data_IF_106377153676
#
_entry.id   IF_106377153676
#
_cell.length_a   1.000
_cell.length_b   1.000
_cell.length_c   1.000
_cell.angle_alpha   90.00
_cell.angle_beta   90.00
_cell.angle_gamma   90.00
#
_symmetry.space_group_name_H-M   'P 1'
#
loop_
_entity.id
_entity.type
_entity.pdbx_description
1 polymer ?
#
# COMPACT_ATOMS: atom_id res chain seq x y z
N UNK A 1 -19.93 -3.40 2.64
CA UNK A 1 -18.46 -3.61 2.45
C UNK A 1 -17.28 -1.80 2.54
N UNK A 2 -16.16 -2.13 2.93
CA UNK A 2 -15.31 -1.36 2.83
C UNK A 2 -14.80 -0.60 1.46
N UNK A 3 -14.98 0.38 0.99
CA UNK A 3 -14.23 1.01 -0.17
C UNK A 3 -13.03 1.27 -0.26
N UNK A 4 -12.30 1.13 -1.43
CA UNK A 4 -10.88 1.59 -1.35
C UNK A 4 -10.73 3.42 -0.74
N UNK A 5 -9.45 3.75 -0.35
CA UNK A 5 -9.07 4.86 -0.18
C UNK A 5 -8.75 5.62 -1.23
N UNK A 6 -8.10 4.89 -2.39
CA UNK A 6 -8.06 5.86 -3.12
C UNK A 6 -9.06 6.34 -4.49
N UNK A 7 -9.80 4.91 -4.17
CA UNK A 7 -11.35 4.62 -5.07
C UNK A 7 -12.00 4.42 -4.37
N UNK A 8 -13.10 5.89 -4.47
CA UNK A 8 -14.43 5.68 -3.12
C UNK A 8 -15.29 4.61 -3.93
N UNK A 9 -15.27 4.69 -5.57
CA UNK A 9 -16.45 3.90 -5.96
C UNK A 9 -15.98 2.62 -6.26
N UNK A 10 -15.12 1.83 -5.56
CA UNK A 10 -14.46 0.81 -5.94
C UNK A 10 -13.98 -0.20 -4.62
N UNK A 11 -14.71 -1.26 -4.68
CA UNK A 11 -15.05 -2.35 -3.59
C UNK A 11 -13.29 -2.72 -2.98
N UNK A 12 -12.90 -2.76 -1.71
CA UNK A 12 -11.70 -3.04 -1.43
C UNK A 12 -11.45 -4.74 -1.37
N UNK A 13 -10.50 -5.32 -1.51
CA UNK A 13 -9.93 -6.86 -1.45
C UNK A 13 -9.14 -7.16 -0.99
N UNK A 14 -8.30 -5.48 -0.65
CA UNK A 14 -7.53 -5.90 0.44
C UNK A 14 -6.94 -4.88 1.71
N UNK A 15 -6.59 -5.15 2.82
CA UNK A 15 -6.45 -3.97 4.21
C UNK A 15 -4.88 -4.18 4.27
N UNK A 16 -4.52 -2.72 4.63
CA UNK A 16 -3.75 -2.36 5.28
C UNK A 16 -3.76 -2.47 6.52
N UNK A 17 -3.29 -4.11 7.68
CA UNK A 17 -3.84 -3.81 9.04
C UNK A 17 -2.93 -2.95 9.66
N UNK A 18 -1.66 -2.17 9.61
CA UNK A 18 -1.18 -1.43 10.23
C UNK A 18 -1.81 0.18 9.88
N UNK A 19 -2.66 0.48 9.33
CA UNK A 19 -3.13 1.80 9.40
C UNK A 19 -4.67 1.72 9.63
N UNK A 20 -5.45 0.51 9.14
CA UNK A 20 -6.69 -0.31 8.91
C UNK A 20 -7.61 0.80 8.04
N UNK A 21 -6.75 0.51 6.86
CA UNK A 21 -6.88 1.23 5.40
C UNK A 21 -7.60 0.16 4.48
N UNK A 22 -8.30 0.21 3.49
CA UNK A 22 -8.37 -0.31 2.78
C UNK A 22 -8.05 -0.31 0.97
N UNK A 23 -7.74 -1.34 0.33
CA UNK A 23 -7.82 -0.87 -1.19
C UNK A 23 -8.05 -1.77 -2.10
N UNK A 24 -8.41 -1.53 -3.27
CA UNK A 24 -9.04 -1.96 -4.81
C UNK A 24 -8.33 -2.89 -5.06
N UNK A 25 -8.37 -3.39 -5.73
CA UNK A 25 -7.25 -4.82 -7.12
C UNK A 25 -6.44 -3.70 -7.21
N UNK A 26 -6.62 -2.96 -8.32
CA UNK A 26 -5.85 -1.76 -9.16
C UNK A 26 -4.70 -1.34 -8.29
N UNK A 27 -5.12 -1.09 -7.08
CA UNK A 27 -3.85 -0.11 -6.01
C UNK A 27 -2.96 -1.55 -5.56
N UNK A 28 -3.44 -2.62 -5.35
CA UNK A 28 -2.60 -3.77 -5.02
C UNK A 28 -1.88 -4.09 -6.43
N UNK A 29 -2.35 -4.28 -7.60
CA UNK A 29 -1.44 -4.68 -8.62
C UNK A 29 -0.84 -3.40 -9.06
N UNK A 30 -0.70 -2.42 -9.02
CA UNK A 30 -0.39 -1.14 -9.05
C UNK A 30 1.01 -1.08 -7.88
N UNK A 31 0.86 -2.11 -6.92
CA UNK A 31 1.80 -1.59 -6.01
C UNK A 31 1.29 0.04 -5.09
N UNK A 32 0.41 0.33 -4.96
CA UNK A 32 0.38 2.00 -4.31
C UNK A 32 -0.91 1.70 -2.95
N UNK A 33 -1.20 0.29 -2.56
CA UNK A 33 -2.11 -0.31 -1.35
C UNK A 33 -1.29 0.13 0.17
N UNK A 34 -0.25 0.61 -0.44
CA UNK A 34 0.92 1.04 0.97
C UNK A 34 0.74 2.34 1.88
N UNK A 35 0.27 2.52 2.50
CA UNK A 35 0.13 3.43 3.12
C UNK A 35 1.34 4.31 3.94
N UNK A 36 1.90 3.33 4.93
CA UNK A 36 3.18 4.04 5.41
C UNK A 36 4.11 2.84 5.21
N UNK A 37 4.97 3.60 4.08
CA UNK A 37 6.02 2.48 3.33
C UNK A 37 7.47 2.46 4.20
N UNK A 38 7.34 3.59 4.52
CA UNK A 38 9.20 3.89 5.47
C UNK A 38 9.06 3.35 6.58
N UNK A 39 7.80 3.50 7.77
CA UNK A 39 8.03 3.00 9.00
C UNK A 39 8.00 1.58 9.26
N UNK A 40 8.74 1.16 9.90
CA UNK A 40 8.26 -0.11 10.67
C UNK A 40 6.84 -0.67 10.53
N UNK A 41 6.81 -1.89 10.60
CA UNK A 41 5.23 -2.58 10.09
C UNK A 41 5.52 -4.16 10.62
N UNK A 42 4.61 -4.15 11.97
CA UNK A 42 5.16 -5.77 12.26
C UNK A 42 3.82 -7.04 11.80
N UNK A 43 3.18 -6.15 10.91
CA UNK A 43 2.57 -7.37 9.71
C UNK A 43 2.92 -7.60 8.34
N UNK A 44 4.72 -7.04 8.23
CA UNK A 44 4.82 -7.32 7.32
C UNK A 44 5.02 -8.94 6.81
N UNK A 45 5.68 -9.88 7.79
CA UNK A 45 5.45 -11.53 7.62
C UNK A 45 3.94 -12.18 7.00
N UNK A 46 3.09 -11.34 7.35
CA UNK A 46 1.55 -12.15 7.03
C UNK A 46 1.03 -10.49 5.97
N UNK A 47 1.62 -9.59 5.18
CA UNK A 47 1.19 -8.39 4.60
C UNK A 47 1.38 -8.91 3.33
N UNK A 48 0.29 -9.12 2.58
CA UNK A 48 0.17 -9.51 1.05
C UNK A 48 0.78 -8.35 0.19
N UNK A 49 0.15 -7.47 0.53
CA UNK A 49 0.71 -6.05 -0.09
C UNK A 49 1.99 -6.17 -0.25
N UNK A 50 3.12 -6.24 0.85
CA UNK A 50 4.71 -6.06 1.16
C UNK A 50 4.93 -7.40 0.34
N UNK A 51 4.08 -8.81 0.62
CA UNK A 51 4.93 -9.30 -0.24
C UNK A 51 5.38 -9.28 -1.70
N UNK A 52 3.81 -9.20 -2.01
CA UNK A 52 3.83 -8.77 -3.70
C UNK A 52 4.75 -7.39 -4.18
N UNK A 53 4.86 -6.08 -3.31
CA UNK A 53 5.36 -5.04 -3.75
C UNK A 53 6.89 -5.12 -3.23
N UNK A 54 6.95 -5.36 -2.38
CA UNK A 54 8.55 -5.48 -1.64
C UNK A 54 10.25 -5.39 -2.61
N UNK A 55 9.98 -5.64 -3.79
CA UNK A 55 10.68 -5.98 -4.96
C UNK A 55 10.18 -4.55 -5.99
N UNK A 56 9.23 -3.98 -6.44
CA UNK A 56 8.83 -2.95 -7.32
C UNK A 56 9.41 -1.79 -6.92
N UNK A 57 9.93 -1.02 -8.31
CA UNK A 57 10.16 0.18 -8.33
C UNK A 57 9.20 1.52 -7.50
N UNK A 58 7.10 0.49 -8.01
CA UNK A 58 6.55 1.54 -7.36
C UNK A 58 7.31 1.74 -5.68
N UNK A 59 7.69 1.01 -4.96
CA UNK A 59 7.34 1.03 -3.69
C UNK A 59 8.81 1.75 -3.12
N UNK A 60 9.96 1.67 -3.96
CA UNK A 60 10.88 2.60 -4.34
C UNK A 60 10.30 3.99 -4.17
N UNK A 61 9.07 4.28 -5.00
CA UNK A 61 9.21 5.90 -5.54
C UNK A 61 8.65 6.10 -4.51
N UNK A 62 7.65 5.47 -3.29
CA UNK A 62 6.36 5.51 -2.58
C UNK A 62 7.65 6.04 -0.95
N UNK A 63 8.48 5.14 -1.25
CA UNK A 63 9.76 5.28 -0.21
C UNK A 63 10.07 6.72 -0.13
N UNK A 64 10.82 7.00 -1.42
CA UNK A 64 10.98 8.35 -1.95
C UNK A 64 10.23 9.57 -1.40
N UNK A 65 9.00 9.91 -2.13
CA UNK A 65 8.29 10.79 -2.17
C UNK A 65 7.51 10.70 -0.48
N UNK A 66 7.70 9.86 -0.02
CA UNK A 66 7.55 9.88 1.73
C UNK A 66 8.31 10.54 2.16
N UNK A 67 9.41 10.25 2.19
CA UNK A 67 10.95 10.71 2.96
C UNK A 67 10.83 12.64 1.70
N UNK A 68 9.91 13.02 1.35
CA UNK A 68 9.85 13.95 0.51
C UNK A 68 11.33 14.30 -0.55
N UNK A 69 11.80 13.17 -0.85
CA UNK A 69 12.51 12.99 -2.20
C UNK A 69 11.87 13.27 -3.63
N UNK A 70 11.70 14.10 -4.02
CA UNK A 70 10.89 14.28 -5.26
C UNK A 70 11.99 14.96 -6.31
N UNK A 71 12.41 14.36 -7.21
CA UNK A 71 13.23 15.00 -8.22
C UNK A 71 12.33 15.82 -8.95
#
# INVERSE_FOLDING_TARGET
MPNCRNHPDREAVVSCQKMNIWYCQECLDNCEACTDPCGYCKFRPQCIIWELCKKSEKRYELERKAKGLSD
#
